data_IF_247917323635
#
_entry.id   IF_247917323635
#
_cell.length_a   1.000
_cell.length_b   1.000
_cell.length_c   1.000
_cell.angle_alpha   90.00
_cell.angle_beta   90.00
_cell.angle_gamma   90.00
#
_symmetry.space_group_name_H-M   'P 1'
#
loop_
_entity.id
_entity.type
_entity.pdbx_description
1 polymer ?
#
# COMPACT_ATOMS: atom_id res chain seq x y z
N UNK A 1 25.65 0.48 14.88
CA UNK A 1 24.68 0.00 15.82
C UNK A 1 22.76 -0.13 15.54
N UNK A 2 22.27 0.79 15.69
CA UNK A 2 20.67 0.74 15.49
C UNK A 2 20.51 0.44 13.98
N UNK A 3 20.59 0.55 12.92
CA UNK A 3 20.62 0.42 11.70
C UNK A 3 20.53 -1.14 11.17
N UNK A 4 22.13 -1.61 11.91
CA UNK A 4 22.28 -3.16 11.49
C UNK A 4 21.69 -3.85 12.67
N UNK A 5 20.71 -3.38 13.89
CA UNK A 5 20.36 -4.84 14.66
C UNK A 5 18.46 -4.43 13.51
N UNK A 6 18.21 -3.46 13.25
CA UNK A 6 17.02 -3.30 12.77
C UNK A 6 17.39 -4.20 11.22
N UNK A 7 18.42 -4.23 10.28
CA UNK A 7 18.39 -4.52 8.99
C UNK A 7 18.19 -6.84 9.69
N UNK A 8 19.15 -6.74 10.82
CA UNK A 8 18.99 -8.20 11.53
C UNK A 8 17.69 -8.44 11.65
N UNK A 9 16.97 -8.17 12.05
CA UNK A 9 15.77 -8.45 12.66
C UNK A 9 14.99 -8.53 11.49
N UNK A 10 14.88 -7.99 10.57
CA UNK A 10 14.28 -7.92 9.04
C UNK A 10 14.33 -8.85 8.39
N UNK A 11 15.72 -9.24 8.02
CA UNK A 11 16.50 -10.32 7.99
C UNK A 11 15.55 -11.44 7.92
N UNK A 12 15.93 -11.76 9.20
CA UNK A 12 15.58 -12.94 10.64
C UNK A 12 14.38 -13.47 10.68
N UNK A 13 13.13 -12.07 10.57
CA UNK A 13 12.20 -12.23 11.25
C UNK A 13 11.30 -13.25 10.16
N UNK A 14 10.18 -14.32 10.82
CA UNK A 14 9.42 -15.37 10.03
C UNK A 14 8.26 -14.95 10.08
N UNK A 15 7.08 -15.53 9.81
CA UNK A 15 5.56 -15.38 9.87
C UNK A 15 5.45 -16.02 10.94
N UNK A 16 5.96 -17.75 11.14
CA UNK A 16 5.94 -18.27 12.13
C UNK A 16 6.16 -18.00 13.40
N UNK A 17 7.26 -16.82 13.51
CA UNK A 17 7.23 -15.82 14.48
C UNK A 17 6.44 -15.45 15.35
N UNK A 18 5.28 -15.11 14.71
CA UNK A 18 4.35 -13.95 14.58
C UNK A 18 3.48 -14.66 15.75
N UNK A 19 2.99 -13.97 16.64
CA UNK A 19 2.21 -14.04 17.76
C UNK A 19 0.81 -14.31 17.40
N UNK A 20 -0.33 -14.94 17.53
CA UNK A 20 -1.60 -14.78 17.29
C UNK A 20 -2.30 -13.28 17.30
N UNK A 21 -1.79 -12.47 17.87
CA UNK A 21 -2.23 -11.72 18.79
C UNK A 21 -1.87 -10.28 17.39
N UNK A 22 -0.10 -10.61 17.05
CA UNK A 22 0.09 -9.71 16.10
C UNK A 22 -0.50 -10.09 14.77
N UNK A 23 -0.91 -11.26 14.52
CA UNK A 23 -2.11 -11.50 13.16
C UNK A 23 -3.05 -11.07 13.69
N UNK A 24 -3.67 -11.11 14.53
CA UNK A 24 -5.16 -10.14 14.37
C UNK A 24 -4.74 -8.68 14.19
N UNK A 25 -3.83 -8.39 14.88
CA UNK A 25 -3.67 -6.61 14.50
C UNK A 25 -3.31 -6.11 13.07
N UNK A 26 -2.44 -7.00 13.12
CA UNK A 26 -2.01 -6.92 11.40
C UNK A 26 -3.30 -7.18 10.54
N UNK A 27 -4.38 -7.99 10.22
CA UNK A 27 -5.29 -8.45 9.97
C UNK A 27 -6.75 -7.59 9.92
N UNK A 28 -7.03 -6.72 11.26
CA UNK A 28 -7.80 -5.69 11.07
C UNK A 28 -7.02 -4.50 10.68
N UNK A 29 -6.13 -3.81 10.84
CA UNK A 29 -5.02 -2.76 10.25
C UNK A 29 -5.06 -2.87 8.61
N UNK A 30 -4.78 -4.19 7.84
CA UNK A 30 -5.22 -4.45 6.52
C UNK A 30 -6.60 -3.88 6.19
N UNK A 31 -7.31 -4.88 7.13
CA UNK A 31 -9.12 -4.45 6.48
C UNK A 31 -9.46 -3.13 6.43
N UNK A 32 -8.87 -2.22 7.08
CA UNK A 32 -9.06 -0.92 7.73
C UNK A 32 -8.36 0.04 6.24
N UNK A 33 -6.83 -0.79 6.27
CA UNK A 33 -6.52 0.06 5.24
C UNK A 33 -7.38 -0.09 3.78
N UNK A 34 -8.01 -1.96 3.60
CA UNK A 34 -8.46 -1.73 2.49
C UNK A 34 -9.94 -0.82 2.15
N UNK A 35 -10.51 -0.63 3.48
CA UNK A 35 -12.16 -0.24 3.43
C UNK A 35 -11.77 1.47 2.93
N UNK A 36 -10.64 2.30 3.78
CA UNK A 36 -10.44 3.69 3.59
C UNK A 36 -9.92 3.92 1.87
N UNK A 37 -9.06 3.00 1.19
CA UNK A 37 -8.48 2.64 0.12
C UNK A 37 -9.87 2.71 -0.86
N UNK A 38 -10.65 1.93 -1.03
CA UNK A 38 -11.49 1.58 -1.56
C UNK A 38 -12.86 2.60 -1.54
N UNK A 39 -12.60 3.43 -0.61
CA UNK A 39 -13.71 4.80 -0.41
C UNK A 39 -13.12 5.81 -1.08
N UNK A 40 -11.66 5.78 -0.87
CA UNK A 40 -10.59 6.80 -1.55
C UNK A 40 -10.52 6.88 -2.86
N UNK A 41 -10.65 5.79 -3.78
CA UNK A 41 -10.09 5.79 -4.77
C UNK A 41 -11.07 6.85 -5.83
N UNK A 42 -12.55 7.27 -4.98
CA UNK A 42 -13.07 7.65 -6.02
C UNK A 42 -12.64 9.26 -5.70
N UNK A 43 -11.98 9.88 -4.83
CA UNK A 43 -11.84 11.06 -4.76
C UNK A 43 -10.45 11.71 -5.65
N UNK A 44 -11.25 13.12 -5.78
CA UNK A 44 -10.06 13.84 -6.80
C UNK A 44 -9.14 13.33 -6.67
N UNK A 45 -7.86 14.19 -5.57
CA UNK A 45 -6.48 13.73 -5.75
C UNK A 45 -6.06 12.32 -6.41
N UNK A 46 -7.40 11.02 -5.81
CA UNK A 46 -6.96 9.60 -6.61
C UNK A 46 -7.02 9.83 -7.76
N UNK A 47 -8.22 10.46 -8.35
CA UNK A 47 -8.48 10.75 -9.74
C UNK A 47 -7.29 11.57 -10.36
N UNK A 48 -6.85 12.30 -10.20
CA UNK A 48 -5.72 13.41 -10.81
C UNK A 48 -4.78 11.94 -10.83
N UNK A 49 -4.10 11.64 -9.63
CA UNK A 49 -3.19 10.19 -9.49
C UNK A 49 -2.92 9.48 -10.51
N UNK A 50 -4.55 9.05 -10.57
CA UNK A 50 -4.48 7.91 -11.63
C UNK A 50 -4.61 8.17 -12.93
N UNK A 51 -4.89 9.67 -13.74
CA UNK A 51 -5.18 10.31 -14.62
C UNK A 51 -3.49 10.52 -15.45
N UNK A 52 -3.26 11.06 -14.06
CA UNK A 52 -1.46 11.77 -14.44
C UNK A 52 -0.58 10.24 -14.71
N UNK A 53 -0.74 9.31 -14.38
CA UNK A 53 -0.25 7.70 -14.39
C UNK A 53 -0.34 7.39 -15.87
N UNK A 54 -1.74 7.14 -15.79
CA UNK A 54 -2.28 6.58 -17.00
C UNK A 54 -1.57 7.23 -18.52
N UNK A 55 -1.58 8.43 -18.39
CA UNK A 55 -1.31 9.59 -19.46
C UNK A 55 0.26 9.16 -19.94
N UNK A 56 1.10 9.66 -18.70
CA UNK A 56 2.73 8.93 -18.54
C UNK A 56 2.65 7.58 -19.07
N UNK A 57 2.32 6.20 -18.20
CA UNK A 57 3.00 4.94 -18.76
C UNK A 57 1.76 4.14 -19.65
N UNK A 58 0.38 4.42 -20.31
CA UNK A 58 -0.09 4.08 -20.67
C UNK A 58 0.37 3.81 -22.53
N UNK A 59 1.27 4.75 -22.89
CA UNK A 59 1.51 5.21 -24.49
C UNK A 59 2.87 4.51 -24.83
N UNK A 60 3.99 4.18 -23.84
CA UNK A 60 5.20 3.94 -24.18
C UNK A 60 5.95 3.30 -23.68
N UNK A 61 5.45 1.99 -22.89
CA UNK A 61 6.55 1.36 -22.10
C UNK A 61 5.73 -0.35 -21.97
N UNK A 62 6.43 -1.45 -22.30
CA UNK A 62 6.36 -2.51 -22.04
C UNK A 62 6.13 -3.01 -20.35
N UNK A 63 5.69 -2.49 -19.60
CA UNK A 63 5.76 -3.18 -18.47
C UNK A 63 4.77 -4.08 -17.85
N UNK A 64 5.35 -5.30 -16.76
CA UNK A 64 4.30 -6.56 -16.80
C UNK A 64 3.16 -5.80 -16.13
N UNK A 65 1.96 -6.27 -16.11
CA UNK A 65 1.23 -5.21 -15.55
C UNK A 65 0.50 -6.53 -14.38
N UNK A 66 0.83 -6.39 -13.62
CA UNK A 66 0.79 -7.33 -12.17
C UNK A 66 0.39 -7.29 -11.35
N UNK A 67 0.46 -5.63 -10.54
CA UNK A 67 -0.48 -5.30 -9.46
C UNK A 67 -1.60 -4.71 -9.69
N UNK A 68 -2.46 -4.58 -8.74
CA UNK A 68 -3.74 -4.23 -8.73
C UNK A 68 -4.09 -2.73 -8.18
N UNK A 69 -5.11 -2.47 -8.69
CA UNK A 69 -5.53 -1.28 -8.04
C UNK A 69 -7.00 -1.30 -7.31
N UNK A 70 -6.75 -1.27 -6.08
CA UNK A 70 -8.15 -1.69 -5.10
C UNK A 70 -9.16 -0.84 -5.66
N UNK A 71 -10.51 -0.97 -5.75
CA UNK A 71 -11.48 -0.18 -6.04
C UNK A 71 -11.35 0.07 -7.87
N UNK A 72 -10.36 -0.58 -8.10
CA UNK A 72 -10.51 -0.29 -10.06
C UNK A 72 -10.41 -1.71 -10.78
N UNK A 73 -11.50 -2.38 -10.43
CA UNK A 73 -11.56 -3.85 -10.86
C UNK A 73 -10.78 -3.85 -12.53
N UNK A 74 -10.19 -4.87 -13.12
CA UNK A 74 -9.97 -5.09 -14.41
C UNK A 74 -8.61 -4.39 -14.59
N UNK A 75 -8.36 -3.22 -14.01
CA UNK A 75 -7.11 -1.99 -13.87
C UNK A 75 -5.72 -3.18 -12.91
N UNK A 76 -4.45 -3.36 -13.82
CA UNK A 76 -3.60 -3.83 -13.15
C UNK A 76 -2.35 -2.46 -14.07
N UNK A 77 -1.25 -2.72 -13.32
CA UNK A 77 -0.23 -2.02 -13.52
C UNK A 77 0.90 -2.22 -12.75
N UNK A 78 2.38 -1.70 -13.24
CA UNK A 78 3.69 -2.05 -12.14
C UNK A 78 3.34 -2.05 -10.65
N UNK A 79 4.11 -2.76 -10.28
CA UNK A 79 4.18 -2.52 -9.01
C UNK A 79 4.47 -1.25 -8.14
N UNK A 80 4.74 -0.29 -9.09
CA UNK A 80 5.51 0.87 -7.98
C UNK A 80 4.48 2.12 -8.59
N UNK A 81 3.82 1.68 -8.87
CA UNK A 81 2.46 2.28 -9.92
C UNK A 81 1.03 2.41 -8.78
N UNK A 82 1.32 0.68 -8.56
CA UNK A 82 0.00 0.31 -8.03
C UNK A 82 -0.01 0.44 -6.53
N UNK A 83 1.38 0.48 -5.83
CA UNK A 83 1.79 1.14 -5.04
C UNK A 83 1.59 2.32 -4.76
N UNK A 84 2.19 3.35 -5.45
CA UNK A 84 1.93 4.89 -5.31
C UNK A 84 0.48 5.25 -5.12
N UNK A 85 -0.45 4.47 -6.28
CA UNK A 85 -1.95 5.04 -6.21
C UNK A 85 -2.96 4.53 -5.03
N UNK A 86 -2.61 2.83 -4.80
CA UNK A 86 -2.63 2.50 -3.49
C UNK A 86 -2.92 3.42 -1.81
N UNK A 87 -1.43 3.74 -2.25
CA UNK A 87 -1.28 4.68 -1.34
C UNK A 87 -1.65 6.07 -1.09
N UNK A 88 -2.08 6.71 -2.32
CA UNK A 88 -2.82 8.05 -2.27
C UNK A 88 -3.92 7.93 -1.98
N UNK A 89 -4.71 7.07 -2.48
CA UNK A 89 -6.10 6.42 -1.96
C UNK A 89 -6.51 6.40 -0.61
N UNK A 90 -5.33 5.14 -0.03
CA UNK A 90 -5.59 5.33 1.63
C UNK A 90 -5.52 6.10 2.17
N UNK A 91 -4.53 7.20 2.02
CA UNK A 91 -4.56 8.78 2.81
C UNK A 91 -5.58 9.78 2.68
N UNK A 92 -6.07 9.94 1.27
CA UNK A 92 -6.55 10.96 0.95
C UNK A 92 -7.63 11.40 1.71
N UNK A 93 -8.77 10.10 2.42
CA UNK A 93 -9.66 10.93 3.71
C UNK A 93 -9.19 10.96 4.84
N UNK A 94 -8.01 10.85 4.93
CA UNK A 94 -7.92 11.01 6.41
C UNK A 94 -8.19 10.55 7.47
N UNK A 95 -8.32 9.43 6.82
CA UNK A 95 -9.07 7.89 7.85
C UNK A 95 -8.32 6.88 8.28
N UNK A 96 -7.33 6.79 7.87
CA UNK A 96 -6.35 5.78 7.81
C UNK A 96 -5.61 5.86 9.17
N UNK A 97 -5.04 4.80 9.54
CA UNK A 97 -4.19 4.98 10.99
C UNK A 97 -3.43 5.40 10.86
N UNK A 98 -3.07 6.22 12.32
CA UNK A 98 -2.09 6.88 12.71
C UNK A 98 -1.11 6.34 14.01
N UNK A 99 0.12 6.78 14.02
CA UNK A 99 0.87 6.51 15.16
C UNK A 99 0.77 7.87 16.09
N UNK A 100 0.16 7.70 17.07
CA UNK A 100 0.10 9.57 17.45
C UNK A 100 1.62 9.76 18.11
N UNK A 101 2.45 8.91 18.97
CA UNK A 101 3.60 9.50 19.11
C UNK A 101 4.44 9.47 18.21
N UNK A 102 4.52 8.91 16.73
CA UNK A 102 6.23 8.85 15.88
C UNK A 102 4.77 9.89 14.76
N UNK A 103 3.74 10.54 15.09
CA UNK A 103 2.85 10.94 13.80
C UNK A 103 3.09 11.24 12.70
N UNK A 104 3.33 9.78 12.31
CA UNK A 104 3.07 8.76 11.08
C UNK A 104 1.98 8.16 10.60
N UNK A 105 1.46 7.91 9.66
CA UNK A 105 0.64 7.04 9.04
C UNK A 105 1.18 5.75 8.18
N UNK A 106 1.28 4.77 8.90
CA UNK A 106 2.20 3.64 8.33
C UNK A 106 1.36 2.94 7.81
N UNK A 107 0.09 2.53 7.77
CA UNK A 107 -0.49 1.80 6.88
C UNK A 107 -1.00 2.42 5.51
N UNK A 108 -0.83 3.22 4.97
CA UNK A 108 -0.82 3.81 3.28
C UNK A 108 0.38 3.70 2.95
N UNK A 109 1.45 3.44 3.61
CA UNK A 109 2.58 3.20 3.14
C UNK A 109 2.86 1.72 2.87
N UNK A 110 2.79 1.24 3.99
CA UNK A 110 3.04 -0.09 4.17
C UNK A 110 2.48 -0.98 3.35
N UNK A 111 1.11 -1.46 3.60
CA UNK A 111 0.22 -2.47 2.98
C UNK A 111 -0.17 -1.78 1.56
N UNK A 112 0.41 -1.08 0.94
CA UNK A 112 -0.08 -0.78 -0.76
C UNK A 112 1.73 -1.30 -1.39
N UNK A 113 2.78 -1.01 -0.78
CA UNK A 113 3.98 -1.43 -0.98
C UNK A 113 4.09 -2.70 -0.82
N UNK A 114 3.41 -3.35 0.08
CA UNK A 114 3.42 -4.89 0.52
C UNK A 114 2.58 -5.83 -0.43
N UNK A 115 1.44 -5.16 -0.52
CA UNK A 115 0.60 -5.82 -1.65
C UNK A 115 0.86 -5.31 -2.99
N UNK A 116 1.21 -4.73 -3.47
CA UNK A 116 1.91 -4.42 -4.98
C UNK A 116 2.99 -5.51 -4.93
N UNK A 117 4.04 -5.79 -3.77
CA UNK A 117 5.39 -6.89 -4.35
C UNK A 117 4.62 -7.72 -3.82
N UNK A 118 3.90 -8.29 -3.65
CA UNK A 118 3.59 -9.86 -3.25
C UNK A 118 2.62 -10.36 -4.49
N UNK A 119 2.06 -9.44 -5.51
CA UNK A 119 1.17 -9.79 -6.86
C UNK A 119 2.14 -10.04 -7.96
N UNK A 120 3.43 -8.68 -7.75
CA UNK A 120 4.41 -9.35 -8.97
C UNK A 120 5.58 -10.30 -8.53
#
# INVERSE_FOLDING_TARGET
MFLQNISKFISNYRYEQASKETLNVVKAAFIDFFGVTYRGVNEESSRIAFNTISELFFGNMEFELESSVIGMPNFKTNLLNAGFLNGISAHVLELDDGHRGAQIHLGAVIFPTALAISEA
#
